data_IF_623346180730
#
_entry.id   IF_623346180730
#
_cell.length_a   1.000
_cell.length_b   1.000
_cell.length_c   1.000
_cell.angle_alpha   90.00
_cell.angle_beta   90.00
_cell.angle_gamma   90.00
#
_symmetry.space_group_name_H-M   'P 1'
#
loop_
_entity.id
_entity.type
_entity.pdbx_description
1 polymer ?
#
# COMPACT_ATOMS: atom_id res chain seq x y z
N UNK A 1 -27.22 0.59 -3.52
CA UNK A 1 -29.05 0.36 -3.61
C UNK A 1 -29.04 -0.87 -2.69
N UNK A 2 -30.25 -1.18 -2.61
CA UNK A 2 -30.58 -2.75 -1.01
C UNK A 2 -30.15 -4.15 -2.06
N UNK A 3 -29.21 -4.57 -1.09
CA UNK A 3 -28.66 -6.12 -1.60
C UNK A 3 -29.46 -6.92 -1.76
N UNK A 4 -28.80 -7.77 -3.08
CA UNK A 4 -30.05 -8.89 -3.52
C UNK A 4 -30.86 -9.66 -2.72
N UNK A 5 -30.24 -10.38 -1.62
CA UNK A 5 -31.14 -10.75 -1.29
C UNK A 5 -32.44 -10.21 -0.05
N UNK A 6 -32.05 -9.11 -0.04
CA UNK A 6 -33.32 -8.06 0.78
C UNK A 6 -34.11 -7.46 -0.49
N UNK A 7 -33.89 -7.35 -1.87
CA UNK A 7 -34.43 -7.65 -2.77
C UNK A 7 -35.18 -8.17 -3.57
N UNK A 8 -35.03 -10.10 -3.71
CA UNK A 8 -35.83 -11.06 -3.50
C UNK A 8 -36.64 -11.55 -2.50
N UNK A 9 -36.36 -11.22 -0.96
CA UNK A 9 -36.94 -11.42 -0.18
C UNK A 9 -38.18 -10.38 -0.03
N UNK A 10 -38.20 -8.72 -0.78
CA UNK A 10 -39.30 -8.02 -1.00
C UNK A 10 -39.90 -8.82 -2.23
N UNK A 11 -39.23 -9.37 -3.20
CA UNK A 11 -39.87 -9.88 -4.13
C UNK A 11 -41.05 -11.11 -4.05
N UNK A 12 -40.29 -11.39 -3.04
CA UNK A 12 -41.08 -13.11 -2.86
C UNK A 12 -42.38 -12.18 -1.74
N UNK A 13 -42.07 -11.28 -0.74
CA UNK A 13 -43.12 -10.98 -0.29
C UNK A 13 -44.35 -10.32 -1.17
N UNK A 14 -43.55 -9.89 -2.10
CA UNK A 14 -45.23 -8.74 -2.90
C UNK A 14 -45.97 -9.78 -3.88
N UNK A 15 -45.08 -10.65 -3.83
CA UNK A 15 -45.65 -12.21 -4.82
C UNK A 15 -46.49 -12.95 -4.01
N UNK A 16 -46.17 -13.13 -2.45
CA UNK A 16 -47.17 -13.91 -1.64
C UNK A 16 -48.71 -13.35 -0.91
N UNK A 17 -48.22 -11.93 -1.16
CA UNK A 17 -49.51 -11.14 -0.85
C UNK A 17 -50.42 -10.57 -1.69
N UNK A 18 -49.95 -10.69 -3.42
CA UNK A 18 -50.82 -10.89 -4.98
C UNK A 18 -51.35 -11.91 -5.18
N UNK A 19 -50.50 -13.50 -4.53
CA UNK A 19 -51.31 -14.57 -4.45
C UNK A 19 -52.83 -14.67 -3.47
N UNK A 20 -52.50 -14.21 -2.07
CA UNK A 20 -53.06 -14.39 -0.98
C UNK A 20 -54.31 -13.52 -1.19
N UNK A 21 -53.79 -12.19 -1.87
CA UNK A 21 -55.30 -11.40 -2.78
C UNK A 21 -55.91 -11.79 -3.27
N UNK A 22 -55.34 -12.58 -4.30
CA UNK A 22 -56.10 -12.95 -5.72
C UNK A 22 -57.21 -14.49 -5.07
N UNK A 23 -56.30 -15.43 -4.38
CA UNK A 23 -56.92 -16.40 -3.52
C UNK A 23 -58.23 -16.19 -2.81
N UNK A 24 -57.85 -14.90 -2.22
CA UNK A 24 -58.91 -14.48 -1.41
C UNK A 24 -60.32 -13.81 -1.93
N UNK A 25 -60.00 -13.75 -2.94
CA UNK A 25 -61.10 -13.13 -3.96
C UNK A 25 -61.71 -13.56 -4.53
N UNK A 26 -61.08 -15.08 -5.19
CA UNK A 26 -61.54 -16.18 -5.69
C UNK A 26 -62.76 -17.04 -4.68
N UNK A 27 -62.07 -17.03 -3.03
CA UNK A 27 -63.08 -17.70 -2.29
C UNK A 27 -63.85 -16.98 -1.56
N UNK A 28 -63.79 -15.49 -1.60
CA UNK A 28 -65.26 -14.73 -1.70
C UNK A 28 -66.37 -14.95 -2.49
N UNK A 29 -65.53 -14.70 -3.72
CA UNK A 29 -66.72 -14.64 -4.49
C UNK A 29 -67.87 -16.10 -4.87
N UNK A 30 -66.80 -17.14 -4.88
CA UNK A 30 -67.33 -18.40 -4.50
C UNK A 30 -68.31 -18.55 -3.34
N UNK A 31 -68.01 -18.44 -2.41
CA UNK A 31 -68.88 -18.73 -1.54
C UNK A 31 -69.50 -17.57 -0.80
N UNK A 32 -69.69 -16.90 -1.80
CA UNK A 32 -70.94 -15.50 -1.79
C UNK A 32 -71.98 -16.39 -2.47
N UNK A 33 -71.67 -17.06 -3.82
CA UNK A 33 -72.29 -18.00 -4.76
C UNK A 33 -73.20 -18.99 -4.00
N UNK A 34 -72.29 -19.78 -3.21
CA UNK A 34 -72.71 -20.81 -2.24
C UNK A 34 -73.47 -20.32 -0.97
N UNK A 35 -73.95 -18.85 -0.99
CA UNK A 35 -74.80 -18.87 0.12
C UNK A 35 -74.32 -18.41 1.48
N UNK A 36 -73.01 -18.48 1.72
CA UNK A 36 -72.22 -18.92 2.99
C UNK A 36 -72.53 -17.17 3.74
N UNK A 37 -72.03 -16.79 4.97
CA UNK A 37 -72.35 -15.29 5.72
C UNK A 37 -70.92 -15.04 5.95
N UNK A 38 -71.05 -13.59 5.53
CA UNK A 38 -69.92 -12.25 5.43
C UNK A 38 -69.08 -12.78 6.49
N UNK A 39 -69.34 -13.48 7.67
CA UNK A 39 -68.80 -13.34 9.11
C UNK A 39 -67.65 -14.64 8.66
N UNK A 40 -68.56 -16.04 8.06
CA UNK A 40 -67.72 -17.16 7.70
C UNK A 40 -66.57 -17.43 6.42
N UNK A 41 -67.08 -15.75 5.44
CA UNK A 41 -66.01 -15.40 4.48
C UNK A 41 -64.79 -15.06 4.72
N UNK A 42 -65.28 -14.02 5.61
CA UNK A 42 -64.19 -13.30 6.42
C UNK A 42 -63.04 -13.92 6.86
N UNK A 43 -63.72 -14.46 8.04
CA UNK A 43 -62.95 -15.52 8.93
C UNK A 43 -61.79 -16.57 8.31
N UNK A 44 -62.92 -17.03 6.82
CA UNK A 44 -61.89 -17.97 6.36
C UNK A 44 -60.52 -17.33 5.56
N UNK A 45 -60.63 -16.19 5.10
CA UNK A 45 -60.18 -15.24 4.19
C UNK A 45 -58.77 -15.33 5.16
N UNK A 46 -59.37 -14.61 6.30
CA UNK A 46 -57.96 -14.21 7.46
C UNK A 46 -57.23 -15.54 7.68
N UNK A 47 -58.25 -16.43 7.95
CA UNK A 47 -56.93 -17.91 8.12
C UNK A 47 -56.31 -18.40 7.21
N UNK A 48 -56.37 -17.92 6.13
CA UNK A 48 -55.88 -18.51 5.32
C UNK A 48 -54.79 -17.78 4.88
N UNK A 49 -54.86 -16.10 4.62
CA UNK A 49 -53.93 -15.26 4.64
C UNK A 49 -53.10 -15.23 5.60
N UNK A 50 -53.22 -15.32 6.97
CA UNK A 50 -52.53 -15.75 8.22
C UNK A 50 -51.39 -17.23 8.17
N UNK A 51 -51.61 -17.89 7.35
CA UNK A 51 -51.57 -19.24 7.52
C UNK A 51 -50.30 -19.45 6.31
N UNK A 52 -50.61 -18.02 4.83
CA UNK A 52 -49.91 -18.07 4.04
C UNK A 52 -48.45 -17.48 4.23
N UNK A 53 -48.50 -16.26 5.08
CA UNK A 53 -47.07 -15.76 5.86
C UNK A 53 -46.23 -16.16 6.45
N UNK A 54 -44.93 -15.79 5.56
CA UNK A 54 -43.69 -16.83 5.61
C UNK A 54 -43.33 -16.23 6.88
N UNK A 55 -43.48 -15.56 7.99
CA UNK A 55 -43.01 -15.59 9.10
C UNK A 55 -41.64 -15.57 9.92
N UNK A 56 -41.84 -17.04 9.57
CA UNK A 56 -40.33 -17.44 9.85
C UNK A 56 -39.21 -17.09 8.99
N UNK A 57 -39.24 -16.86 7.58
CA UNK A 57 -37.89 -16.44 6.53
C UNK A 57 -36.90 -15.18 7.17
N UNK A 58 -37.24 -14.24 7.60
CA UNK A 58 -36.66 -13.25 7.97
C UNK A 58 -35.79 -13.47 9.17
N UNK A 59 -36.11 -14.60 10.27
CA UNK A 59 -35.56 -15.00 11.41
C UNK A 59 -34.61 -15.99 10.65
N UNK A 60 -34.96 -16.93 10.08
CA UNK A 60 -33.81 -17.95 9.52
C UNK A 60 -32.65 -17.18 8.46
N UNK A 61 -33.30 -16.49 7.76
CA UNK A 61 -32.14 -15.11 7.12
C UNK A 61 -31.21 -14.59 8.09
N UNK A 62 -31.70 -13.92 9.00
CA UNK A 62 -30.80 -13.60 10.29
C UNK A 62 -29.71 -14.66 10.74
N UNK A 63 -29.80 -15.73 10.83
CA UNK A 63 -29.42 -16.80 11.29
C UNK A 63 -28.21 -17.29 10.90
N UNK A 64 -28.63 -17.54 9.88
CA UNK A 64 -28.08 -17.83 8.54
C UNK A 64 -26.47 -16.68 8.48
N UNK A 65 -27.10 -15.60 7.87
CA UNK A 65 -25.60 -14.26 7.86
C UNK A 65 -25.29 -14.33 9.39
N UNK A 66 -25.60 -14.55 10.32
CA UNK A 66 -25.15 -14.51 11.93
C UNK A 66 -23.66 -15.84 11.86
N UNK A 67 -24.28 -17.40 11.42
CA UNK A 67 -23.29 -18.11 11.56
C UNK A 67 -22.26 -18.19 10.56
N UNK A 68 -22.51 -17.07 9.55
CA UNK A 68 -21.31 -16.27 8.20
C UNK A 68 -20.63 -15.93 9.18
N UNK A 69 -21.07 -14.67 9.55
CA UNK A 69 -20.25 -13.66 10.70
C UNK A 69 -19.40 -14.22 11.32
N UNK A 70 -20.12 -15.34 12.60
CA UNK A 70 -19.46 -15.88 13.36
C UNK A 70 -18.10 -17.01 13.00
N UNK A 71 -18.39 -18.01 11.37
CA UNK A 71 -17.56 -18.15 10.88
C UNK A 71 -16.24 -17.23 10.75
N UNK A 72 -16.81 -16.36 9.83
CA UNK A 72 -15.45 -14.63 9.56
C UNK A 72 -14.71 -14.55 11.34
N UNK A 73 -15.48 -14.51 12.03
CA UNK A 73 -14.54 -13.84 13.36
C UNK A 73 -13.53 -15.15 13.71
N UNK A 74 -13.97 -16.16 13.51
CA UNK A 74 -13.14 -17.54 14.04
C UNK A 74 -11.80 -16.82 13.01
N UNK A 75 -11.44 -16.71 11.85
CA UNK A 75 -10.51 -16.18 11.59
C UNK A 75 -10.26 -14.54 10.90
N UNK A 76 -10.34 -14.04 12.30
CA UNK A 76 -9.79 -12.32 12.60
C UNK A 76 -10.64 -11.48 11.66
N UNK A 77 -11.70 -11.84 10.79
CA UNK A 77 -12.31 -10.92 10.28
C UNK A 77 -13.69 -10.42 11.09
N UNK A 78 -13.71 -8.92 11.20
CA UNK A 78 -14.85 -8.13 11.83
C UNK A 78 -15.81 -7.60 11.00
N UNK A 79 -17.05 -8.37 11.40
CA UNK A 79 -18.07 -8.05 10.47
C UNK A 79 -19.10 -7.28 11.05
N UNK A 80 -18.96 -6.07 10.61
CA UNK A 80 -19.60 -4.41 11.28
C UNK A 80 -21.27 -4.55 10.54
N UNK A 81 -21.69 -5.13 9.64
CA UNK A 81 -23.12 -5.33 9.38
C UNK A 81 -23.30 -6.66 8.45
N UNK A 82 -24.18 -7.40 9.22
CA UNK A 82 -24.17 -8.81 8.54
C UNK A 82 -25.12 -9.12 6.98
N UNK A 83 -25.15 -8.40 6.37
CA UNK A 83 -25.51 -7.95 4.81
C UNK A 83 -24.58 -7.53 4.39
N UNK A 84 -22.74 -7.34 4.57
CA UNK A 84 -21.87 -7.24 4.49
C UNK A 84 -21.14 -9.18 3.30
N UNK A 85 -21.46 -9.81 4.88
CA UNK A 85 -21.37 -11.32 4.22
C UNK A 85 -21.71 -11.79 2.68
N UNK A 86 -23.26 -11.08 2.96
CA UNK A 86 -24.41 -11.64 1.65
C UNK A 86 -23.29 -10.90 0.32
N UNK A 87 -22.82 -9.11 0.35
CA UNK A 87 -21.67 -8.83 -0.44
C UNK A 87 -20.76 -9.35 -0.97
N UNK A 88 -19.78 -9.87 0.05
CA UNK A 88 -18.90 -10.22 -0.52
C UNK A 88 -19.12 -11.48 -1.45
N UNK A 89 -20.47 -12.60 -1.14
CA UNK A 89 -20.59 -13.76 -1.73
C UNK A 89 -20.94 -13.58 -2.97
N UNK A 90 -21.16 -12.44 -3.44
CA UNK A 90 -21.83 -11.62 -4.87
C UNK A 90 -21.03 -10.73 -5.92
N UNK A 91 -19.58 -10.38 -4.86
CA UNK A 91 -18.40 -10.01 -5.81
C UNK A 91 -17.94 -10.28 -6.78
N UNK A 92 -18.18 -9.43 -7.97
CA UNK A 92 -17.54 -9.97 -9.23
C UNK A 92 -16.34 -8.96 -9.08
N UNK A 93 -16.21 -8.10 -8.62
CA UNK A 93 -15.14 -6.85 -8.50
C UNK A 93 -14.47 -6.39 -7.29
N UNK A 94 -12.95 -6.61 -7.18
CA UNK A 94 -12.43 -5.92 -5.79
C UNK A 94 -11.47 -5.13 -6.23
N UNK A 95 -11.88 -3.75 -6.27
CA UNK A 95 -11.01 -2.60 -5.79
C UNK A 95 -9.87 -2.71 -4.31
N UNK A 96 -8.65 -2.73 -4.62
CA UNK A 96 -7.86 -2.31 -4.04
C UNK A 96 -7.00 -1.35 -3.97
N UNK A 97 -6.99 -0.80 -2.62
CA UNK A 97 -5.70 -0.05 -2.27
C UNK A 97 -4.92 -0.55 -2.44
N UNK A 98 -3.09 0.49 -2.25
CA UNK A 98 -2.20 -0.06 -2.39
C UNK A 98 -1.42 -0.24 -0.74
N UNK A 99 -0.91 0.88 -0.60
CA UNK A 99 -0.42 1.19 0.59
C UNK A 99 -1.01 0.80 1.43
N UNK A 100 -0.60 -0.07 2.30
CA UNK A 100 -0.99 -0.76 4.04
C UNK A 100 -2.33 -1.70 3.50
N UNK A 101 -2.52 -1.87 1.99
CA UNK A 101 -3.64 -3.09 2.05
C UNK A 101 -2.89 -3.94 1.19
N UNK A 102 -2.32 -3.85 -0.18
CA UNK A 102 -1.21 -4.55 -0.69
C UNK A 102 -0.06 -4.67 -0.24
N UNK A 103 0.61 -3.29 0.24
CA UNK A 103 1.88 -3.17 0.99
C UNK A 103 1.88 -3.25 2.55
N UNK A 104 2.85 -4.01 3.03
CA UNK A 104 3.24 -3.79 4.83
C UNK A 104 3.28 -2.29 5.09
N UNK A 105 3.39 -1.02 4.09
CA UNK A 105 2.92 -0.14 4.61
C UNK A 105 4.62 0.21 5.44
N UNK A 106 5.60 -0.57 4.68
CA UNK A 106 7.07 -0.79 5.89
C UNK A 106 7.91 -0.36 5.01
N UNK A 107 8.83 0.79 4.85
CA UNK A 107 9.89 1.04 3.68
C UNK A 107 10.91 0.26 3.88
N UNK A 108 11.45 0.15 3.06
CA UNK A 108 12.85 -1.57 2.51
C UNK A 108 13.69 -1.08 2.08
N UNK A 109 14.44 -0.70 2.42
CA UNK A 109 16.29 -0.32 0.94
C UNK A 109 16.45 -1.81 0.55
N UNK A 110 15.69 -1.59 -0.92
CA UNK A 110 16.04 -3.14 -2.28
C UNK A 110 17.75 -2.62 -2.81
N UNK A 111 17.99 -1.71 -3.22
CA UNK A 111 19.16 -1.14 -4.01
C UNK A 111 20.08 -0.32 -2.98
N UNK A 112 21.45 -0.51 -3.19
CA UNK A 112 22.07 0.53 -2.71
C UNK A 112 22.84 0.53 -3.89
N UNK A 113 23.37 1.99 -4.47
CA UNK A 113 24.39 2.05 -5.64
C UNK A 113 25.19 2.89 -5.38
N UNK A 114 26.90 2.47 -4.77
CA UNK A 114 27.77 2.83 -3.81
C UNK A 114 28.86 2.17 -4.94
N UNK A 115 30.22 3.47 -5.07
CA UNK A 115 31.34 3.20 -5.74
C UNK A 115 31.31 2.45 -6.74
N UNK A 116 30.39 3.03 -7.71
CA UNK A 116 29.96 1.96 -9.37
C UNK A 116 29.65 0.62 -8.94
N UNK A 117 29.29 0.39 -7.55
CA UNK A 117 28.42 -0.81 -7.77
C UNK A 117 27.47 -0.74 -7.61
N UNK A 118 26.01 -1.95 -7.60
CA UNK A 118 24.89 -2.28 -7.32
C UNK A 118 24.38 -3.58 -6.47
N UNK A 119 24.33 -3.14 -5.20
CA UNK A 119 23.93 -4.56 -4.55
C UNK A 119 22.41 -4.65 -4.03
N UNK A 120 21.65 -5.84 -4.03
CA UNK A 120 20.67 -6.12 -4.06
C UNK A 120 20.62 -6.42 -2.21
N UNK A 121 19.68 -6.27 -1.58
CA UNK A 121 18.99 -6.32 -0.09
C UNK A 121 18.07 -7.05 -0.25
N UNK A 122 17.96 -8.27 0.77
CA UNK A 122 16.74 -8.85 0.95
C UNK A 122 16.45 -8.91 1.75
N UNK A 123 15.42 -9.53 2.08
CA UNK A 123 14.11 -9.45 3.67
C UNK A 123 13.10 -8.46 3.10
N UNK A 124 12.27 -8.39 4.23
CA UNK A 124 10.54 -7.54 4.04
C UNK A 124 10.45 -7.26 5.14
N UNK A 125 9.77 -5.81 5.31
CA UNK A 125 9.72 -5.06 6.51
C UNK A 125 10.67 -5.01 7.51
N UNK A 126 10.25 -4.44 8.18
CA UNK A 126 11.80 -4.06 9.22
C UNK A 126 12.47 -5.10 9.97
N UNK A 127 12.30 -6.67 9.44
CA UNK A 127 13.26 -7.47 10.27
C UNK A 127 14.83 -6.64 9.90
N UNK A 128 15.77 -6.39 10.89
CA UNK A 128 17.10 -6.30 10.96
C UNK A 128 18.05 -7.36 10.31
N UNK A 129 17.42 -8.78 9.15
CA UNK A 129 18.21 -9.55 8.86
C UNK A 129 18.15 -9.99 7.45
N UNK A 130 18.95 -10.41 6.35
CA UNK A 130 18.81 -9.99 5.05
C UNK A 130 20.10 -10.23 4.55
N UNK A 131 20.48 -11.22 4.07
CA UNK A 131 21.60 -11.15 2.71
C UNK A 131 21.33 -10.26 1.47
N UNK A 132 22.76 -9.35 1.59
CA UNK A 132 23.27 -8.83 0.28
C UNK A 132 23.39 -9.29 -0.55
N UNK A 133 23.52 -9.40 -1.81
CA UNK A 133 24.21 -9.65 -2.96
C UNK A 133 24.62 -8.61 -4.45
N UNK A 134 25.48 -9.13 -4.59
CA UNK A 134 26.48 -8.05 -5.55
C UNK A 134 26.46 -8.81 -6.97
N UNK A 135 26.08 -8.66 -7.99
CA UNK A 135 26.31 -9.49 -9.08
C UNK A 135 25.29 -10.67 -8.82
N UNK A 136 24.35 -11.19 -8.32
CA UNK A 136 23.55 -12.42 -8.26
C UNK A 136 24.62 -13.37 -7.06
N UNK A 137 25.31 -12.77 -6.42
CA UNK A 137 26.06 -13.94 -5.02
C UNK A 137 25.42 -12.85 -4.50
N UNK A 138 25.53 -14.06 -2.89
CA UNK A 138 25.18 -13.03 -1.52
C UNK A 138 27.02 -13.06 -1.08
N UNK A 139 27.31 -11.71 -0.70
CA UNK A 139 28.55 -10.96 -0.43
C UNK A 139 28.17 -10.48 0.82
N UNK A 140 29.27 -11.10 1.99
CA UNK A 140 29.94 -10.69 2.96
C UNK A 140 30.27 -8.80 3.29
N UNK A 141 29.11 -8.33 3.76
CA UNK A 141 29.12 -6.64 3.90
C UNK A 141 30.70 -6.37 4.51
N UNK A 142 31.21 -7.18 4.89
CA UNK A 142 32.64 -6.56 6.01
C UNK A 142 33.69 -6.90 5.10
N UNK A 143 33.60 -7.09 3.92
CA UNK A 143 34.20 -7.45 2.75
C UNK A 143 34.13 -6.09 1.82
N UNK A 144 33.26 -4.97 2.03
CA UNK A 144 32.87 -4.32 1.16
C UNK A 144 33.03 -2.52 1.91
N UNK A 145 33.96 -1.85 1.60
CA UNK A 145 34.44 -0.51 2.24
C UNK A 145 33.29 0.60 2.51
N UNK A 146 33.26 0.28 0.70
CA UNK A 146 31.76 1.29 0.07
C UNK A 146 30.17 0.50 0.97
N UNK A 147 30.07 -0.06 1.34
CA UNK A 147 28.84 -1.05 1.73
C UNK A 147 28.60 -0.57 3.16
N UNK A 148 30.10 -0.23 3.65
CA UNK A 148 30.18 -0.17 5.20
C UNK A 148 30.00 1.71 5.55
N UNK A 149 30.53 2.09 4.83
CA UNK A 149 30.13 3.55 4.19
C UNK A 149 28.75 4.20 4.35
N UNK A 150 28.01 3.49 3.53
CA UNK A 150 26.93 3.37 3.11
C UNK A 150 25.98 3.10 4.71
N UNK A 151 26.15 2.05 4.99
CA UNK A 151 25.57 1.50 6.17
C UNK A 151 25.62 2.26 7.64
N UNK A 152 26.76 3.08 7.21
CA UNK A 152 27.40 4.03 8.62
C UNK A 152 26.26 5.40 8.56
N UNK A 153 26.67 5.98 7.54
CA UNK A 153 25.54 7.16 6.97
C UNK A 153 24.30 6.55 7.51
N UNK A 154 23.77 5.84 7.04
CA UNK A 154 22.32 5.33 7.28
C UNK A 154 21.56 5.16 8.97
N UNK A 155 22.62 4.49 9.35
CA UNK A 155 22.55 4.72 10.59
C UNK A 155 22.61 5.69 11.83
N UNK A 156 23.77 6.54 11.50
CA UNK A 156 23.82 7.89 12.18
C UNK A 156 23.26 9.44 11.30
N UNK A 157 22.82 9.42 10.66
CA UNK A 157 21.62 10.01 9.87
C UNK A 157 20.88 9.52 9.73
N UNK A 158 19.91 8.75 11.07
CA UNK A 158 18.50 8.50 11.31
C UNK A 158 18.05 8.84 12.94
N UNK A 159 16.62 9.66 12.26
CA UNK A 159 16.32 10.21 13.77
C UNK A 159 15.42 9.04 14.38
N UNK A 160 15.03 7.98 13.69
CA UNK A 160 14.42 7.07 13.73
C UNK A 160 14.94 6.11 14.88
N UNK A 161 13.97 4.90 15.55
CA UNK A 161 14.41 3.30 16.27
C UNK A 161 13.82 2.52 15.84
N UNK A 162 14.09 1.35 15.77
CA UNK A 162 14.02 0.20 15.40
C UNK A 162 14.33 -0.46 16.76
N UNK A 163 13.26 -1.39 17.00
CA UNK A 163 12.59 -2.08 18.28
C UNK A 163 11.68 -3.15 18.03
N UNK A 164 11.71 -4.34 18.63
CA UNK A 164 11.21 -5.19 18.68
C UNK A 164 9.73 -5.24 19.56
N UNK A 165 8.76 -5.39 18.80
CA UNK A 165 7.47 -5.20 19.57
C UNK A 165 7.12 -6.54 20.25
N UNK A 166 7.23 -6.94 21.67
CA UNK A 166 7.16 -8.25 22.46
C UNK A 166 5.70 -8.55 22.06
N UNK A 167 4.59 -7.53 21.80
CA UNK A 167 2.94 -8.12 22.31
C UNK A 167 2.65 -8.49 20.57
N UNK A 168 3.43 -7.75 20.09
CA UNK A 168 2.78 -8.76 18.02
C UNK A 168 4.18 -9.71 17.56
N UNK A 169 5.20 -9.20 18.25
CA UNK A 169 6.49 -10.49 17.84
C UNK A 169 7.07 -9.98 16.36
N UNK A 170 6.75 -8.72 16.41
CA UNK A 170 7.64 -7.77 14.81
C UNK A 170 8.22 -6.87 15.59
N UNK A 171 9.00 -6.45 14.48
CA UNK A 171 9.94 -5.02 14.30
C UNK A 171 8.93 -3.90 13.68
N UNK A 172 9.22 -3.13 14.92
CA UNK A 172 8.69 -1.44 14.26
C UNK A 172 9.68 -1.06 14.49
N UNK A 173 9.38 0.47 13.39
CA UNK A 173 10.06 1.54 13.59
C UNK A 173 9.76 2.33 14.20
N UNK A 174 9.96 3.37 15.18
CA UNK A 174 9.37 4.97 15.09
C UNK A 174 10.18 5.55 14.77
N UNK A 175 9.28 6.51 14.07
CA UNK A 175 10.40 7.77 13.20
C UNK A 175 9.86 7.82 11.37
N UNK A 176 10.39 8.83 11.45
CA UNK A 176 10.56 8.34 9.84
C UNK A 176 10.55 7.40 8.87
N UNK A 177 9.39 6.74 8.10
CA UNK A 177 9.60 5.67 7.55
C UNK A 177 10.23 5.10 6.72
N UNK A 178 11.42 6.36 5.90
CA UNK A 178 12.43 6.48 5.41
C UNK A 178 13.91 6.57 5.49
N UNK A 179 13.65 6.74 7.11
CA UNK A 179 14.68 6.49 7.63
C UNK A 179 15.10 5.38 8.47
N UNK A 180 13.67 4.69 8.99
CA UNK A 180 13.78 3.62 9.33
C UNK A 180 14.44 2.82 8.38
N UNK A 181 14.06 2.62 7.14
CA UNK A 181 14.36 2.09 6.48
C UNK A 181 15.97 1.64 6.04
N UNK A 182 16.77 3.39 6.25
CA UNK A 182 18.19 3.30 6.18
C UNK A 182 18.72 2.63 7.52
N UNK A 183 17.97 2.86 8.84
CA UNK A 183 18.13 2.49 9.93
C UNK A 183 18.51 0.39 10.06
N UNK A 184 17.47 0.18 9.50
CA UNK A 184 17.01 -1.33 9.40
C UNK A 184 18.15 -1.96 7.74
N UNK A 185 18.75 -0.72 6.89
CA UNK A 185 19.67 -1.37 6.11
C UNK A 185 21.32 -1.57 6.76
N UNK A 186 21.11 -0.50 7.72
CA UNK A 186 22.46 -0.47 7.90
C UNK A 186 22.50 -1.76 9.32
N UNK A 187 21.85 -2.25 9.86
CA UNK A 187 21.66 -3.41 10.65
C UNK A 187 22.02 -4.53 10.16
N UNK A 188 21.08 -4.73 8.49
CA UNK A 188 21.43 -5.96 7.95
C UNK A 188 23.18 -5.54 7.45
N UNK A 189 23.53 -4.57 7.25
CA UNK A 189 24.95 -4.65 7.02
C UNK A 189 25.67 -4.63 7.84
N UNK A 190 25.36 -4.70 9.44
CA UNK A 190 25.90 -5.29 10.40
C UNK A 190 26.57 -4.12 11.77
N UNK A 191 25.83 -2.63 11.44
CA UNK A 191 26.01 -1.82 12.12
C UNK A 191 24.72 -1.71 13.47
N UNK A 192 25.05 -1.41 14.40
CA UNK A 192 23.75 -1.08 15.50
C UNK A 192 23.96 0.29 15.79
N UNK A 193 23.08 1.02 15.67
CA UNK A 193 23.35 2.39 15.92
C UNK A 193 23.94 2.79 17.42
N UNK A 194 23.35 1.72 18.35
CA UNK A 194 23.67 2.32 19.65
C UNK A 194 24.89 1.94 19.54
N UNK A 195 25.76 0.92 19.39
CA UNK A 195 27.50 0.85 18.99
C UNK A 195 28.03 2.25 18.15
N UNK A 196 27.35 2.65 17.09
CA UNK A 196 28.39 3.66 16.50
C UNK A 196 28.11 4.88 17.43
N UNK A 197 26.94 5.04 17.96
CA UNK A 197 27.00 6.38 19.12
C UNK A 197 27.68 6.35 20.83
N UNK A 198 28.42 5.01 19.85
CA UNK A 198 29.69 4.88 21.38
C UNK A 198 30.81 5.74 20.52
N UNK A 199 31.23 4.83 19.75
CA UNK A 199 32.45 5.56 18.74
C UNK A 199 32.48 7.27 18.19
N UNK A 200 31.25 7.40 18.12
CA UNK A 200 30.86 8.94 17.36
C UNK A 200 29.89 9.48 17.81
N UNK A 201 30.61 10.69 18.62
CA UNK A 201 29.98 11.89 19.64
C UNK A 201 29.27 12.40 18.10
N UNK A 202 27.51 12.64 18.77
CA UNK A 202 27.04 13.33 18.21
C UNK A 202 27.08 14.95 18.59
N UNK A 203 27.47 15.94 17.27
CA UNK A 203 27.50 16.95 17.67
C UNK A 203 26.78 17.99 17.38
N UNK A 204 25.79 17.68 16.27
CA UNK A 204 24.81 18.95 15.74
C UNK A 204 23.70 17.54 15.08
N UNK A 205 22.39 17.95 14.72
CA UNK A 205 21.60 17.66 14.14
C UNK A 205 20.51 18.35 13.04
N UNK A 206 20.53 18.57 11.94
CA UNK A 206 19.33 19.29 11.34
C UNK A 206 18.30 18.06 10.85
N UNK A 207 17.04 18.03 11.29
CA UNK A 207 16.04 16.50 10.85
C UNK A 207 16.02 17.89 9.35
N UNK A 208 15.67 16.52 8.91
CA UNK A 208 14.73 16.92 7.63
C UNK A 208 13.83 18.06 7.50
N UNK A 209 14.51 19.06 6.30
CA UNK A 209 13.85 19.83 6.29
C UNK A 209 13.59 20.19 4.57
N UNK A 210 11.76 20.80 4.14
CA UNK A 210 11.05 20.32 3.28
C UNK A 210 11.47 21.09 2.15
N UNK A 211 12.47 22.24 2.62
CA UNK A 211 12.77 23.64 1.27
C UNK A 211 14.39 22.88 1.33
N UNK A 212 15.22 22.23 2.36
CA UNK A 212 16.26 22.00 2.03
C UNK A 212 16.37 20.62 1.53
N UNK A 213 15.28 19.57 1.77
CA UNK A 213 14.99 18.22 1.28
C UNK A 213 15.72 17.15 1.39
N UNK A 214 16.76 17.55 2.81
CA UNK A 214 17.35 16.43 3.29
C UNK A 214 17.83 16.58 5.00
N UNK A 215 17.96 15.54 5.36
CA UNK A 215 18.43 15.42 7.18
C UNK A 215 19.92 15.35 6.77
N UNK A 216 20.54 15.96 7.65
CA UNK A 216 22.09 16.14 8.41
C UNK A 216 22.40 16.41 9.24
N UNK A 217 23.48 15.29 9.62
CA UNK A 217 23.88 15.04 11.01
C UNK A 217 25.59 15.18 10.82
N UNK A 218 25.76 16.03 12.27
CA UNK A 218 27.48 16.08 12.46
C UNK A 218 27.94 15.16 13.74
N UNK A 219 29.15 14.20 13.36
CA UNK A 219 29.23 13.48 14.57
C UNK A 219 30.94 14.13 14.64
N UNK A 220 31.49 13.55 15.72
CA UNK A 220 33.22 13.88 16.59
C UNK A 220 33.15 12.42 16.52
N UNK A 221 34.66 11.95 15.68
CA UNK A 221 35.29 11.18 15.79
C UNK A 221 36.60 11.28 16.10
N UNK A 222 37.20 11.18 16.98
CA UNK A 222 38.69 11.25 17.34
C UNK A 222 39.05 12.75 17.16
N UNK A 223 38.04 13.71 17.67
CA UNK A 223 38.86 14.92 17.38
C UNK A 223 38.48 16.00 15.91
N UNK A 224 37.82 14.75 14.81
CA UNK A 224 37.38 15.49 13.58
C UNK A 224 36.11 15.37 13.50
N UNK A 225 35.34 16.12 12.49
CA UNK A 225 33.88 15.98 12.71
C UNK A 225 33.68 14.96 11.11
N UNK A 226 32.62 14.64 11.46
CA UNK A 226 32.08 14.09 10.06
C UNK A 226 30.28 14.17 9.98
N UNK A 227 30.36 15.19 8.96
CA UNK A 227 29.10 15.37 8.37
C UNK A 227 27.98 14.60 7.31
N UNK A 228 27.33 13.92 7.61
CA UNK A 228 26.55 13.31 7.05
C UNK A 228 25.32 13.62 6.73
N UNK A 229 24.84 13.23 5.37
CA UNK A 229 23.48 13.68 5.05
C UNK A 229 22.49 12.68 4.33
N UNK A 230 21.28 12.41 4.54
CA UNK A 230 20.93 11.30 3.30
C UNK A 230 19.17 12.48 2.96
N UNK A 231 19.35 12.41 1.80
CA UNK A 231 18.17 13.55 0.92
C UNK A 231 17.64 13.01 -0.31
N UNK A 232 16.82 14.30 -1.03
CA UNK A 232 16.49 14.17 -2.32
C UNK A 232 17.72 13.89 -2.98
N UNK A 233 17.57 12.96 -4.38
CA UNK A 233 18.41 13.17 -4.69
C UNK A 233 19.57 13.60 -5.17
N UNK A 234 18.46 14.81 -6.28
CA UNK A 234 18.85 16.11 -7.11
C UNK A 234 19.64 16.82 -5.83
N UNK A 235 19.32 17.15 -4.51
CA UNK A 235 19.86 18.04 -4.11
C UNK A 235 21.05 17.95 -3.41
N UNK A 236 21.53 16.38 -3.08
CA UNK A 236 22.46 16.12 -2.20
C UNK A 236 23.63 16.38 -3.92
N UNK A 237 22.89 15.58 -5.19
CA UNK A 237 24.09 15.75 -6.16
C UNK A 237 24.10 17.07 -6.51
N UNK A 238 23.41 18.96 -6.70
CA UNK A 238 23.39 19.78 -6.72
C UNK A 238 24.74 20.66 -6.00
N UNK A 239 24.38 20.21 -4.76
CA UNK A 239 25.65 20.58 -3.42
C UNK A 239 26.50 19.64 -3.68
N UNK A 240 26.93 18.51 -4.29
CA UNK A 240 27.83 17.65 -4.32
C UNK A 240 29.11 17.88 -5.43
N UNK A 241 30.36 18.60 -4.77
CA UNK A 241 31.65 18.45 -6.03
C UNK A 241 32.42 17.51 -5.98
N UNK A 242 32.32 16.94 -5.01
CA UNK A 242 33.21 15.45 -4.89
C UNK A 242 32.14 14.16 -5.31
N UNK A 243 32.77 13.26 -5.28
CA UNK A 243 32.46 11.80 -5.12
C UNK A 243 33.03 11.03 -4.54
N UNK A 244 32.94 10.39 -3.39
CA UNK A 244 33.53 9.22 -2.80
C UNK A 244 33.37 8.15 -3.52
N UNK A 245 34.82 7.08 -3.61
CA UNK A 245 35.10 5.74 -4.71
C UNK A 245 36.86 5.40 -4.49
N UNK A 246 36.25 4.27 -3.85
CA UNK A 246 37.59 3.82 -3.40
C UNK A 246 38.80 4.55 -2.41
N UNK A 247 37.81 4.79 -1.05
CA UNK A 247 38.49 5.21 0.04
C UNK A 247 38.59 7.02 -0.06
N UNK A 248 38.36 7.59 -1.14
CA UNK A 248 39.38 9.03 -1.56
C UNK A 248 37.84 9.81 -1.97
N UNK A 249 38.19 11.04 -1.89
CA UNK A 249 37.23 11.76 -2.81
C UNK A 249 37.88 12.24 -3.94
N UNK A 250 37.10 12.29 -4.98
CA UNK A 250 37.67 12.32 -6.88
C UNK A 250 36.17 13.39 -6.90
N UNK A 251 36.94 14.40 -7.94
CA UNK A 251 36.12 15.27 -8.62
C UNK A 251 34.93 15.14 -9.37
N UNK A 252 33.66 15.37 -8.79
CA UNK A 252 32.60 14.94 -9.52
C UNK A 252 32.31 15.75 -10.87
N UNK A 253 32.96 15.26 -12.11
CA UNK A 253 32.71 16.22 -12.95
C UNK A 253 31.36 16.22 -13.53
N UNK A 254 30.92 16.74 -14.68
CA UNK A 254 29.95 17.08 -15.47
C UNK A 254 29.27 15.49 -16.33
N UNK A 255 30.25 14.73 -16.53
CA UNK A 255 30.29 13.33 -17.42
C UNK A 255 29.62 12.12 -16.43
N UNK A 256 30.34 12.47 -15.18
CA UNK A 256 29.87 11.29 -13.86
C UNK A 256 29.00 11.72 -13.24
N UNK A 257 28.17 13.29 -13.17
CA UNK A 257 26.91 13.07 -12.67
C UNK A 257 25.98 12.97 -13.79
N UNK A 258 26.07 13.18 -15.08
CA UNK A 258 25.31 12.66 -16.09
C UNK A 258 25.15 10.86 -15.87
N UNK A 259 26.43 9.86 -15.16
CA UNK A 259 26.45 8.61 -15.12
C UNK A 259 25.28 8.32 -13.94
N UNK A 260 25.26 9.49 -12.84
CA UNK A 260 24.58 9.36 -11.70
C UNK A 260 23.00 9.60 -11.93
N UNK A 261 22.69 10.06 -12.93
CA UNK A 261 21.27 10.54 -13.28
C UNK A 261 21.00 9.46 -14.31
N UNK A 262 21.63 8.89 -14.80
CA UNK A 262 21.36 7.62 -15.67
C UNK A 262 21.06 6.43 -14.99
N UNK A 263 21.91 6.13 -13.46
CA UNK A 263 21.90 5.78 -12.81
C UNK A 263 20.32 5.77 -11.45
N UNK A 264 20.22 7.08 -11.45
CA UNK A 264 18.56 7.61 -10.69
C UNK A 264 17.15 7.04 -11.93
N UNK A 265 17.45 7.43 -12.77
CA UNK A 265 16.36 6.73 -13.99
C UNK A 265 16.40 5.32 -13.87
N UNK A 266 17.47 4.67 -14.07
CA UNK A 266 17.09 3.06 -13.91
C UNK A 266 16.21 2.56 -12.28
N UNK A 267 17.03 3.43 -11.08
CA UNK A 267 16.65 2.64 -10.10
C UNK A 267 14.52 3.21 -10.18
N UNK A 268 14.74 4.53 -10.34
CA UNK A 268 13.04 5.02 -10.36
C UNK A 268 12.05 4.15 -11.11
N UNK A 269 12.91 3.72 -12.19
CA UNK A 269 12.32 3.09 -13.16
C UNK A 269 11.62 1.79 -12.90
N UNK A 270 12.27 0.81 -12.07
CA UNK A 270 12.45 -0.03 -11.14
C UNK A 270 11.29 0.06 -9.81
N UNK A 271 10.57 1.09 -10.34
CA UNK A 271 9.61 1.73 -8.93
C UNK A 271 9.77 2.56 -7.82
N UNK A 272 11.53 2.26 -7.13
CA UNK A 272 11.78 2.41 -6.30
C UNK A 272 11.86 3.94 -5.75
N UNK A 273 11.72 4.27 -4.77
CA UNK A 273 12.64 5.67 -4.16
C UNK A 273 13.31 6.03 -3.93
N UNK A 274 14.03 6.96 -4.89
CA UNK A 274 15.73 7.06 -4.96
C UNK A 274 15.95 7.87 -3.73
N UNK A 275 16.93 7.69 -2.98
CA UNK A 275 17.54 8.96 -1.93
C UNK A 275 18.87 8.78 -2.19
N UNK A 276 19.65 9.92 -1.92
CA UNK A 276 20.88 9.96 -1.93
C UNK A 276 22.13 10.04 -0.65
N UNK A 277 22.79 9.72 -0.58
CA UNK A 277 24.15 9.68 0.67
C UNK A 277 24.94 10.83 0.48
N UNK A 278 25.07 11.72 1.27
CA UNK A 278 26.12 12.59 0.84
C UNK A 278 27.09 12.24 2.45
N UNK A 279 28.37 13.23 2.30
CA UNK A 279 29.19 13.41 3.40
C UNK A 279 30.31 14.28 3.38
N UNK A 280 30.73 14.58 4.18
CA UNK A 280 31.96 15.82 4.40
C UNK A 280 32.94 15.53 5.51
N UNK A 281 34.37 15.42 5.40
CA UNK A 281 35.01 15.33 6.29
C UNK A 281 35.72 16.71 6.88
N UNK A 282 35.74 17.21 8.03
CA UNK A 282 35.89 18.47 8.42
C UNK A 282 37.23 18.31 9.52
N UNK A 283 37.68 19.33 10.04
CA UNK A 283 38.51 19.01 11.17
C UNK A 283 37.95 19.59 12.50
N UNK A 284 36.96 20.89 12.27
CA UNK A 284 35.96 21.02 13.38
C UNK A 284 34.79 22.44 12.22
N UNK A 285 33.63 22.17 13.21
CA UNK A 285 32.69 22.72 11.95
C UNK A 285 31.10 22.80 12.97
N UNK A 286 30.27 23.48 12.05
CA UNK A 286 29.10 23.51 12.35
C UNK A 286 28.05 22.95 11.11
N UNK A 287 26.62 22.50 11.32
CA UNK A 287 26.18 22.01 10.39
C UNK A 287 25.20 24.13 9.46
N UNK A 288 26.04 24.23 8.71
CA UNK A 288 25.77 25.60 8.14
C UNK A 288 25.46 25.27 6.63
N UNK A 289 23.51 25.44 5.86
CA UNK A 289 23.28 24.83 5.09
C UNK A 289 23.93 25.66 3.82
N UNK A 290 23.82 26.75 3.93
CA UNK A 290 24.24 27.93 3.13
C UNK A 290 25.67 27.67 2.68
N UNK A 291 26.27 27.05 3.48
CA UNK A 291 27.96 27.19 3.32
C UNK A 291 28.36 25.49 3.03
N UNK A 292 27.37 24.62 2.98
CA UNK A 292 27.44 23.26 2.65
C UNK A 292 28.35 22.94 1.23
N UNK A 293 28.73 23.96 0.11
CA UNK A 293 28.77 24.07 -1.01
C UNK A 293 30.05 23.20 -1.86
N UNK A 294 30.17 21.57 -0.79
CA UNK A 294 31.25 20.81 -0.95
C UNK A 294 30.99 20.16 -0.17
N UNK A 295 30.29 19.15 -0.88
CA UNK A 295 30.04 17.32 0.08
C UNK A 295 30.31 16.63 -0.97
N UNK A 296 30.71 15.28 -0.46
CA UNK A 296 31.28 14.31 -1.42
C UNK A 296 29.76 13.56 -1.44
N UNK A 297 29.17 13.11 -2.69
CA UNK A 297 28.67 12.01 -2.81
C UNK A 297 28.74 10.86 -3.12
N UNK A 298 27.66 10.29 -2.09
CA UNK A 298 28.62 8.33 -1.79
C UNK A 298 27.84 7.87 -2.47
N UNK A 299 26.30 7.63 -2.62
CA UNK A 299 25.77 6.72 -2.94
C UNK A 299 23.61 7.08 -3.66
N UNK A 300 23.37 6.05 -4.21
CA UNK A 300 22.05 6.10 -3.56
C UNK A 300 21.33 4.89 -3.03
N UNK A 301 20.26 5.02 -2.51
CA UNK A 301 19.35 3.63 -1.67
C UNK A 301 17.99 3.85 -2.69
N UNK A 302 17.59 2.73 -3.21
CA UNK A 302 16.56 2.51 -3.52
C UNK A 302 15.36 1.94 -2.43
N UNK A 303 14.73 2.27 -2.25
CA UNK A 303 13.16 2.33 -1.35
C UNK A 303 12.27 1.70 -1.67
N UNK A 304 11.84 0.69 -1.11
CA UNK A 304 10.50 0.42 -1.51
C UNK A 304 9.47 -0.14 -0.80
N UNK A 305 8.15 0.10 -0.65
CA UNK A 305 7.22 -0.23 -0.16
C UNK A 305 7.14 -1.70 -0.31
N UNK A 306 7.63 -2.81 -0.27
CA UNK A 306 7.12 -3.88 -0.17
C UNK A 306 5.99 -5.17 0.28
N UNK A 307 5.99 -5.22 -1.10
CA UNK A 307 4.23 -6.35 -0.89
C UNK A 307 4.00 -7.52 0.19
N UNK A 308 2.78 -7.55 0.61
CA UNK A 308 3.05 -8.58 1.65
C UNK A 308 3.03 -9.96 1.06
N UNK A 309 3.59 -10.73 1.70
CA UNK A 309 3.83 -11.93 1.29
C UNK A 309 2.72 -13.15 1.06
N UNK A 310 1.85 -12.45 1.61
CA UNK A 310 0.13 -13.01 1.33
C UNK A 310 -0.43 -12.73 0.68
N UNK A 311 -0.49 -11.68 -0.24
CA UNK A 311 -0.95 -11.08 -1.12
C UNK A 311 -0.73 -11.84 -2.68
N UNK A 312 0.00 -12.36 -2.94
CA UNK A 312 0.16 -12.93 -4.09
C UNK A 312 -0.64 -14.32 -3.96
N UNK A 313 -0.72 -15.04 -2.78
CA UNK A 313 -1.66 -16.21 -3.13
C UNK A 313 -3.02 -15.68 -2.71
N UNK A 314 -3.37 -14.51 -2.61
CA UNK A 314 -4.60 -14.39 -1.73
C UNK A 314 -5.26 -13.96 -2.99
N UNK A 315 -4.27 -12.99 -4.36
CA UNK A 315 -4.47 -12.57 -5.83
C UNK A 315 -5.32 -13.82 -6.47
N UNK A 316 -4.26 -14.91 -6.36
CA UNK A 316 -4.14 -16.19 -7.20
C UNK A 316 -5.75 -16.95 -7.17
N UNK A 317 -6.22 -16.67 -5.54
CA UNK A 317 -7.52 -17.36 -5.32
C UNK A 317 -8.60 -16.36 -5.69
N UNK A 318 -8.13 -15.25 -5.76
CA UNK A 318 -9.42 -14.49 -6.21
C UNK A 318 -9.69 -14.42 -7.48
N UNK A 319 -8.55 -14.30 -8.77
CA UNK A 319 -8.67 -14.90 -9.80
C UNK A 319 -9.25 -15.99 -10.45
N UNK A 320 -8.64 -17.12 -9.25
CA UNK A 320 -9.73 -18.43 -9.99
C UNK A 320 -10.47 -18.81 -9.45
N UNK A 321 -11.23 -17.70 -8.21
CA UNK A 321 -12.94 -17.11 -8.43
C UNK A 321 -13.44 -17.01 -9.54
N UNK A 322 -12.92 -16.34 -10.26
CA UNK A 322 -13.50 -15.11 -11.96
C UNK A 322 -13.94 -14.02 -11.43
N UNK A 323 -13.34 -13.54 -10.14
CA UNK A 323 -13.68 -12.41 -9.24
C UNK A 323 -12.11 -10.76 -10.14
N UNK A 324 -12.51 -10.05 -10.77
CA UNK A 324 -11.67 -9.24 -11.09
C UNK A 324 -11.03 -8.26 -9.95
N UNK A 325 -9.49 -7.96 -10.23
CA UNK A 325 -9.12 -6.64 -9.28
C UNK A 325 -8.57 -6.02 -9.56
N UNK A 326 -8.83 -4.55 -9.57
CA UNK A 326 -8.33 -3.44 -9.84
C UNK A 326 -7.52 -2.90 -8.59
N UNK A 327 -6.22 -2.05 -8.81
CA UNK A 327 -5.89 -1.11 -7.93
C UNK A 327 -5.99 -0.06 -8.17
N UNK A 328 -6.47 0.43 -6.82
CA UNK A 328 -6.82 2.04 -7.14
C UNK A 328 -6.02 2.55 -6.05
N UNK A 329 -5.02 3.91 -6.75
CA UNK A 329 -3.69 4.36 -5.75
C UNK A 329 -3.10 6.03 -6.26
N UNK A 330 -3.02 6.51 -5.49
CA UNK A 330 -2.36 7.85 -5.55
C UNK A 330 -0.88 7.85 -5.98
N UNK A 331 -0.15 6.68 -6.35
CA UNK A 331 1.69 6.74 -6.38
C UNK A 331 1.42 6.73 -8.02
N UNK A 332 2.39 7.17 -8.59
CA UNK A 332 2.80 7.31 -10.09
C UNK A 332 2.36 5.69 -10.74
N UNK A 333 2.16 5.97 -11.72
CA UNK A 333 2.33 4.97 -12.99
C UNK A 333 2.83 3.63 -12.60
N UNK A 334 4.70 4.41 -12.85
CA UNK A 334 5.16 3.48 -12.74
C UNK A 334 5.65 2.86 -11.59
N UNK A 335 5.37 3.11 -10.46
CA UNK A 335 5.40 2.49 -8.96
C UNK A 335 4.19 1.43 -8.71
N UNK A 336 3.10 1.74 -9.24
CA UNK A 336 1.99 1.19 -9.04
C UNK A 336 1.94 -0.52 -10.42
N UNK A 337 2.61 -0.02 -11.17
CA UNK A 337 2.60 -1.12 -12.26
C UNK A 337 3.52 -2.23 -11.59
N UNK A 338 4.71 -1.47 -11.11
CA UNK A 338 5.58 -2.54 -10.47
C UNK A 338 5.31 -3.62 -9.79
N UNK A 339 4.69 -3.01 -8.28
CA UNK A 339 4.05 -3.74 -6.97
C UNK A 339 2.70 -4.97 -8.13
N UNK A 340 2.16 -3.99 -8.59
CA UNK A 340 0.59 -4.33 -9.39
C UNK A 340 1.09 -5.61 -10.09
N UNK A 341 2.17 -5.97 -10.53
CA UNK A 341 2.69 -7.17 -11.27
C UNK A 341 3.73 -8.01 -10.91
N UNK A 342 4.40 -7.59 -10.09
CA UNK A 342 4.82 -8.37 -9.01
C UNK A 342 3.52 -9.37 -8.38
N UNK A 343 2.82 -8.64 -7.76
CA UNK A 343 1.39 -9.60 -6.53
C UNK A 343 0.81 -10.44 -7.68
N UNK A 344 0.57 -9.66 -9.03
CA UNK A 344 -0.13 -10.71 -9.86
C UNK A 344 -1.75 -9.79 -10.36
N UNK A 345 -1.65 -8.44 -9.68
CA UNK A 345 -2.94 -7.57 -10.08
C UNK A 345 -2.87 -6.87 -11.67
N UNK A 346 -1.50 -7.15 -12.45
CA UNK A 346 -1.31 -6.30 -13.01
C UNK A 346 -0.83 -7.46 -14.35
N UNK A 347 -1.44 -7.74 -15.85
CA UNK A 347 -1.20 -8.64 -16.24
C UNK A 347 -0.14 -7.64 -17.81
N UNK A 348 0.41 -8.10 -18.40
CA UNK A 348 0.97 -7.46 -19.59
C UNK A 348 -0.30 -7.67 -20.85
N UNK A 349 -0.84 -6.57 -20.88
CA UNK A 349 -1.48 -6.14 -21.79
C UNK A 349 -3.09 -5.19 -21.28
N UNK A 350 -2.76 -5.12 -20.06
CA UNK A 350 -3.53 -4.51 -18.92
C UNK A 350 -3.34 -3.11 -19.20
N UNK A 351 -4.82 -1.98 -18.66
CA UNK A 351 -4.73 -0.78 -19.31
C UNK A 351 -4.24 -0.23 -17.62
N UNK A 352 -3.26 0.96 -18.23
CA UNK A 352 -3.52 1.53 -16.52
C UNK A 352 -3.95 3.07 -16.90
N UNK A 353 -4.70 4.00 -16.15
CA UNK A 353 -5.34 5.61 -16.37
C UNK A 353 -4.76 5.86 -15.19
N UNK A 354 -4.15 7.35 -15.09
CA UNK A 354 -4.30 8.05 -14.31
C UNK A 354 -5.17 8.49 -14.15
N UNK A 355 -5.47 9.39 -12.79
CA UNK A 355 -6.92 10.33 -12.33
C UNK A 355 -7.34 11.12 -13.31
N UNK A 356 -6.26 12.09 -13.97
CA UNK A 356 -6.42 13.11 -14.87
C UNK A 356 -7.15 12.63 -16.02
N UNK A 357 -6.92 11.88 -16.61
CA UNK A 357 -7.11 10.96 -17.93
C UNK A 357 -8.70 10.42 -17.76
N UNK A 358 -8.76 9.59 -16.28
CA UNK A 358 -10.35 9.68 -16.25
C UNK A 358 -11.39 10.72 -16.27
N UNK A 359 -10.50 11.60 -15.88
CA UNK A 359 -11.47 13.01 -15.68
C UNK A 359 -11.56 13.61 -16.97
N UNK A 360 -11.22 13.08 -17.93
CA UNK A 360 -11.73 13.78 -19.12
C UNK A 360 -12.38 13.09 -19.70
N UNK A 361 -12.39 11.51 -19.67
CA UNK A 361 -13.56 10.30 -20.02
C UNK A 361 -15.04 10.96 -19.90
N UNK A 362 -16.13 10.45 -20.71
CA UNK A 362 -17.57 10.50 -20.38
C UNK A 362 -17.59 8.79 -19.44
N UNK A 363 -18.62 8.93 -19.42
CA UNK A 363 -18.82 7.34 -18.37
C UNK A 363 -18.57 6.54 -19.82
N UNK A 364 -19.47 6.69 -20.81
CA UNK A 364 -19.52 5.75 -22.11
C UNK A 364 -17.82 5.42 -22.41
N UNK A 365 -17.07 6.09 -22.45
CA UNK A 365 -15.56 5.86 -22.68
C UNK A 365 -14.99 4.81 -21.86
N UNK A 366 -15.06 5.79 -20.55
CA UNK A 366 -14.85 4.89 -19.34
C UNK A 366 -15.21 3.57 -19.30
N UNK A 367 -16.45 3.45 -19.53
CA UNK A 367 -16.95 2.02 -19.46
C UNK A 367 -16.63 1.02 -20.43
N UNK A 368 -16.21 1.15 -21.66
CA UNK A 368 -15.52 0.63 -22.41
C UNK A 368 -13.79 0.38 -22.68
N UNK A 369 -12.88 1.18 -21.70
CA UNK A 369 -12.06 0.83 -21.12
C UNK A 369 -12.10 -0.40 -19.73
N UNK A 370 -13.25 -0.41 -19.39
CA UNK A 370 -13.32 -0.82 -17.86
C UNK A 370 -12.86 -2.17 -17.84
N UNK A 371 -13.30 -3.04 -18.79
CA UNK A 371 -12.69 -4.14 -19.02
C UNK A 371 -11.52 -4.87 -18.88
N UNK A 372 -10.81 -3.66 -19.49
CA UNK A 372 -9.36 -4.26 -19.92
C UNK A 372 -8.03 -3.40 -18.38
N UNK A 373 -8.95 -2.47 -17.83
CA UNK A 373 -8.11 -1.70 -16.86
C UNK A 373 -7.65 -2.32 -15.68
N UNK A 374 -6.58 -2.30 -14.83
CA UNK A 374 -6.26 -3.40 -13.73
C UNK A 374 -6.02 -2.34 -12.61
N UNK A 375 -5.55 -0.79 -12.79
CA UNK A 375 -4.71 0.32 -12.77
C UNK A 375 -5.42 1.32 -12.28
N UNK A 376 -5.59 1.84 -11.33
CA UNK A 376 -6.19 3.82 -11.18
C UNK A 376 -4.83 3.92 -10.77
N UNK A 377 -4.09 5.10 -11.52
CA UNK A 377 -2.55 5.89 -10.78
C UNK A 377 -3.18 7.31 -10.50
N UNK A 378 -2.28 8.04 -9.46
CA UNK A 378 -2.43 9.54 -9.11
C UNK A 378 -4.06 9.26 -8.66
N UNK A 379 -4.41 8.81 -8.03
CA UNK A 379 -6.24 8.93 -7.66
C UNK A 379 -6.12 9.88 -6.65
N UNK A 380 -6.37 10.81 -6.12
CA UNK A 380 -6.62 11.55 -4.95
C UNK A 380 -7.98 11.14 -4.56
N UNK A 381 -8.21 10.46 -2.45
CA UNK A 381 -9.30 10.87 -2.40
C UNK A 381 -9.63 12.42 -2.24
N UNK A 382 -10.62 12.78 -2.96
CA UNK A 382 -11.08 14.60 -2.66
C UNK A 382 -11.75 14.39 -1.48
N UNK A 383 -11.21 15.26 -0.45
CA UNK A 383 -11.82 15.36 1.04
C UNK A 383 -13.02 16.27 0.93
N UNK A 384 -14.40 15.98 0.51
CA UNK A 384 -15.14 16.56 1.00
C UNK A 384 -16.34 17.27 -0.09
N UNK A 385 -16.30 16.24 -1.36
CA UNK A 385 -17.14 16.66 -2.43
C UNK A 385 -17.89 14.64 -2.63
N UNK A 386 -18.82 15.02 -2.69
CA UNK A 386 -19.98 13.81 -3.07
C UNK A 386 -19.32 13.23 -4.52
N UNK A 387 -19.11 14.02 -5.35
CA UNK A 387 -18.78 14.08 -6.52
C UNK A 387 -17.65 13.12 -6.96
N UNK A 388 -16.74 12.87 -6.26
CA UNK A 388 -15.50 11.79 -6.87
C UNK A 388 -16.09 10.38 -6.19
N UNK A 389 -16.76 9.95 -5.11
CA UNK A 389 -16.66 8.91 -4.11
C UNK A 389 -18.00 8.42 -5.02
N UNK A 390 -19.14 9.04 -5.53
CA UNK A 390 -19.85 8.62 -6.71
C UNK A 390 -19.38 7.89 -7.82
N UNK A 391 -18.34 8.90 -8.86
CA UNK A 391 -17.45 8.43 -9.94
C UNK A 391 -16.68 7.15 -9.75
N UNK A 392 -15.84 7.13 -8.71
CA UNK A 392 -15.40 5.33 -8.24
C UNK A 392 -16.08 4.26 -7.44
N UNK A 393 -17.33 4.84 -6.80
CA UNK A 393 -18.13 3.79 -6.67
C UNK A 393 -19.13 2.93 -7.90
N UNK A 394 -19.32 4.63 -8.82
CA UNK A 394 -20.08 4.17 -9.72
C UNK A 394 -19.36 3.17 -11.00
N UNK A 395 -18.59 3.50 -11.44
CA UNK A 395 -17.12 3.24 -11.95
C UNK A 395 -17.00 1.50 -11.67
N UNK A 396 -16.99 1.57 -10.29
CA UNK A 396 -16.96 0.05 -9.32
C UNK A 396 -18.11 -0.88 -9.75
N UNK A 397 -19.51 -0.10 -9.66
CA UNK A 397 -20.73 -0.57 -9.78
C UNK A 397 -21.08 -1.01 -11.49
N UNK A 398 -20.19 -0.42 -12.27
CA UNK A 398 -20.38 -0.46 -13.83
C UNK A 398 -19.85 -1.55 -14.13
N UNK A 399 -18.63 -2.62 -13.99
CA UNK A 399 -17.94 -3.15 -13.69
C UNK A 399 -18.52 -4.71 -13.34
#
# INVERSE_FOLDING_TARGET
EELPLKKDIRHLSHFIIIAVFVIGAVLFTIGVGYGHSLRELLATIVAVSVSVIPEGLPIVVTLVLATGVWRMGKRNVLVKKLQAVEALGQTDVIALDKTGTVTKNELVVKEIYVDGKLFFVKGVGYEPKGEIELNGKIIEPLNHPELLLAGKIGALCSSARLALDSNREAWIVSGDPTEGATLVMAEKIGYRKSDLEKEFIKVEEKPFDYKLKYHATLYEEKGKHLLMLVGASEEILNISEKIWSHSRAHILTDSKKEKLKEVFSKMSEGGLRVVALGMKKMEKGEIIPEKLSVIEFVGFLGIEDSPRMEVREAVNKVESAGIKLVMITGDHKITARAIAEEVGIWKRGDAILEGKDVDKMTERELSEHMENVSIFSRVTPVAGTPYTRHRFSDIIQDI
#
